data_IF_924056672762
#
_entry.id   IF_924056672762
#
_cell.length_a   1.000
_cell.length_b   1.000
_cell.length_c   1.000
_cell.angle_alpha   90.00
_cell.angle_beta   90.00
_cell.angle_gamma   90.00
#
_symmetry.space_group_name_H-M   'P 1'
#
loop_
_entity.id
_entity.type
_entity.pdbx_description
1 polymer ?
#
# COMPACT_ATOMS: atom_id res chain seq x y z
N UNK A 1 28.93 9.83 28.66
CA UNK A 1 27.27 9.85 28.92
C UNK A 1 26.89 9.44 27.13
N UNK A 2 26.65 8.27 26.90
CA UNK A 2 25.74 8.10 25.82
C UNK A 2 24.28 8.40 25.89
N UNK A 3 24.18 9.78 25.24
CA UNK A 3 22.59 9.73 25.28
C UNK A 3 22.03 8.18 24.76
N UNK A 4 21.32 7.74 25.23
CA UNK A 4 20.45 6.58 25.36
C UNK A 4 19.23 7.22 23.75
N UNK A 5 18.91 6.38 22.81
CA UNK A 5 18.36 6.40 21.93
C UNK A 5 17.11 6.15 22.00
N UNK A 6 16.10 7.04 23.04
CA UNK A 6 14.46 6.21 23.68
C UNK A 6 13.88 6.90 22.24
N UNK A 7 13.09 6.11 21.92
CA UNK A 7 12.20 6.25 20.69
C UNK A 7 11.53 7.28 21.24
N UNK A 8 11.45 8.75 20.26
CA UNK A 8 10.88 9.81 20.41
C UNK A 8 9.75 9.84 20.32
N UNK A 9 8.84 9.47 19.45
CA UNK A 9 7.87 9.02 18.89
C UNK A 9 6.85 8.13 19.29
N UNK A 10 6.00 7.77 20.27
CA UNK A 10 5.14 6.79 21.05
C UNK A 10 4.21 6.49 19.73
N UNK A 11 3.95 5.47 19.82
CA UNK A 11 2.81 4.29 19.01
C UNK A 11 1.59 5.02 19.22
N UNK A 12 1.41 5.24 19.89
CA UNK A 12 0.10 5.50 20.70
C UNK A 12 -0.06 7.40 19.21
N UNK A 13 0.39 7.98 19.38
CA UNK A 13 0.86 9.00 18.90
C UNK A 13 0.70 9.21 17.19
N UNK A 14 1.36 8.13 16.88
CA UNK A 14 1.73 7.83 15.23
C UNK A 14 0.77 6.87 14.79
N UNK A 15 -0.19 6.06 15.50
CA UNK A 15 -1.56 5.75 14.91
C UNK A 15 -2.39 6.53 14.97
N UNK A 16 -2.21 7.65 15.76
CA UNK A 16 -3.61 8.14 15.88
C UNK A 16 -3.42 9.89 14.83
N UNK A 17 -2.68 9.74 14.75
CA UNK A 17 -1.96 10.50 13.30
C UNK A 17 -2.40 10.04 11.79
N UNK A 18 -2.16 8.67 12.04
CA UNK A 18 -1.95 7.75 10.92
C UNK A 18 -3.45 7.44 10.45
N UNK A 19 -4.53 7.20 11.50
CA UNK A 19 -6.44 7.31 11.59
C UNK A 19 -7.22 8.93 10.98
N UNK A 20 -6.18 9.94 11.37
CA UNK A 20 -6.32 11.36 10.75
C UNK A 20 -6.01 10.82 9.46
N UNK A 21 -5.53 10.98 9.24
CA UNK A 21 -5.07 11.08 7.91
C UNK A 21 -5.25 10.15 6.63
N UNK A 22 -5.63 9.44 7.50
CA UNK A 22 -6.61 7.59 6.75
C UNK A 22 -5.53 6.97 5.89
N UNK A 23 -3.93 7.07 6.58
CA UNK A 23 -3.38 6.45 5.51
C UNK A 23 -2.80 4.71 6.79
N UNK A 24 -1.87 4.25 6.15
CA UNK A 24 -1.77 2.91 7.15
C UNK A 24 0.01 3.30 7.16
N UNK A 25 0.02 2.75 9.16
CA UNK A 25 1.09 2.67 9.67
C UNK A 25 1.88 1.94 9.55
N UNK A 26 2.87 1.67 9.39
CA UNK A 26 3.84 0.69 9.31
C UNK A 26 5.32 0.90 10.17
N UNK A 27 5.47 0.26 10.91
CA UNK A 27 6.80 0.31 11.80
C UNK A 27 7.35 -0.87 11.49
N UNK A 28 8.90 -0.36 11.10
CA UNK A 28 10.24 -1.28 10.30
C UNK A 28 11.19 -1.13 10.84
N UNK A 29 11.68 -1.71 10.69
CA UNK A 29 13.34 -1.89 11.01
C UNK A 29 14.43 -1.79 10.48
N UNK A 30 15.23 -1.70 9.92
CA UNK A 30 16.47 -1.92 8.69
C UNK A 30 16.64 -3.35 9.16
N UNK A 31 17.25 -3.69 10.36
CA UNK A 31 17.85 -4.96 10.85
C UNK A 31 16.86 -6.00 10.64
N UNK A 32 15.59 -5.74 10.48
CA UNK A 32 14.49 -6.78 10.22
C UNK A 32 14.35 -6.58 8.75
N UNK A 33 14.42 -7.63 7.82
CA UNK A 33 14.25 -7.65 6.71
C UNK A 33 13.01 -7.71 6.14
N UNK A 34 12.62 -8.75 7.27
CA UNK A 34 10.74 -8.56 6.83
C UNK A 34 9.74 -7.68 7.46
N UNK A 35 9.95 -6.65 8.27
CA UNK A 35 9.25 -5.98 8.60
C UNK A 35 8.93 -4.79 7.59
N UNK A 36 10.09 -5.17 6.13
CA UNK A 36 10.20 -4.23 5.25
C UNK A 36 9.53 -4.12 4.07
N UNK A 37 9.19 -5.57 3.70
CA UNK A 37 8.98 -6.47 2.48
C UNK A 37 7.13 -6.02 2.32
N UNK A 38 6.43 -5.92 3.56
CA UNK A 38 5.19 -5.84 3.32
C UNK A 38 4.54 -4.42 2.70
N UNK A 39 4.92 -3.44 3.66
CA UNK A 39 4.87 -1.52 2.88
C UNK A 39 5.33 -2.09 1.84
N UNK A 40 6.24 -2.26 1.31
CA UNK A 40 6.65 -2.25 0.01
C UNK A 40 5.92 -2.66 -1.25
N UNK A 41 5.99 -4.16 -0.40
CA UNK A 41 5.06 -4.34 -1.43
C UNK A 41 3.31 -4.08 -1.57
N UNK A 42 3.06 -3.26 -0.49
CA UNK A 42 1.46 -2.64 -0.21
C UNK A 42 1.48 -1.57 -1.29
N UNK A 43 2.78 -0.83 -1.30
CA UNK A 43 3.02 0.48 -1.78
C UNK A 43 3.00 0.07 -3.30
N UNK A 44 3.64 -1.02 -3.95
CA UNK A 44 4.14 -1.32 -4.88
C UNK A 44 2.57 -1.78 -5.47
N UNK A 45 1.28 -2.63 -5.05
CA UNK A 45 0.58 -3.07 -5.91
C UNK A 45 -0.44 -1.35 -5.45
N UNK A 46 -0.45 -0.68 -4.97
CA UNK A 46 -1.01 0.96 -5.26
C UNK A 46 -0.62 1.58 -6.44
N UNK A 47 0.59 1.75 -6.63
CA UNK A 47 1.60 2.28 -7.43
C UNK A 47 0.95 1.77 -9.18
N UNK A 48 1.26 0.09 -9.05
CA UNK A 48 1.00 -0.26 -10.06
C UNK A 48 -0.12 -0.72 -10.70
N UNK A 49 -1.26 -0.43 -9.77
CA UNK A 49 -2.80 -0.70 -10.16
C UNK A 49 -2.76 0.02 -11.35
N UNK A 50 -3.32 -0.92 -12.53
CA UNK A 50 -3.55 -0.87 -13.70
C UNK A 50 -4.58 0.43 -14.05
N UNK A 51 -4.48 1.54 -14.44
CA UNK A 51 -5.97 2.50 -14.45
C UNK A 51 -6.91 1.61 -14.91
N UNK A 52 -7.89 0.96 -14.06
CA UNK A 52 -8.65 0.05 -14.44
C UNK A 52 -9.70 0.09 -14.97
N UNK A 53 -9.88 1.29 -15.56
CA UNK A 53 -10.85 1.58 -16.92
C UNK A 53 -9.61 2.80 -17.57
N UNK A 54 -8.95 2.87 -18.24
CA UNK A 54 -8.69 3.96 -19.31
C UNK A 54 -10.12 4.69 -19.70
N UNK A 55 -10.35 5.77 -18.47
CA UNK A 55 -12.03 6.50 -18.94
C UNK A 55 -11.65 7.36 -20.33
N UNK A 56 -11.17 6.84 -20.88
CA UNK A 56 -10.92 7.41 -22.45
C UNK A 56 -12.15 5.88 -23.45
N UNK A 57 -13.84 6.59 -23.14
CA UNK A 57 -14.17 5.56 -23.85
C UNK A 57 -13.25 5.87 -25.04
N UNK A 58 -12.83 4.72 -25.84
CA UNK A 58 -12.11 5.46 -27.04
C UNK A 58 -13.63 3.92 -28.52
N UNK A 59 -14.18 5.14 -29.27
CA UNK A 59 -15.17 4.64 -29.69
C UNK A 59 -14.65 3.62 -30.31
N UNK A 60 -15.64 2.26 -30.27
CA UNK A 60 -15.38 0.97 -31.03
C UNK A 60 -14.94 -0.22 -30.71
N UNK A 61 -14.35 -0.36 -29.48
CA UNK A 61 -13.79 -1.52 -28.64
C UNK A 61 -14.42 -2.49 -27.90
N UNK A 62 -15.38 -3.22 -28.32
CA UNK A 62 -16.40 -4.21 -27.88
C UNK A 62 -15.51 -5.02 -26.98
N UNK A 63 -15.76 -4.81 -25.59
CA UNK A 63 -14.97 -6.25 -24.40
C UNK A 63 -15.64 -7.57 -25.09
N UNK A 64 -14.58 -8.59 -25.32
CA UNK A 64 -14.99 -9.54 -25.39
C UNK A 64 -15.30 -9.89 -24.19
N UNK A 65 -16.49 -10.42 -23.63
CA UNK A 65 -16.75 -10.98 -22.33
C UNK A 65 -15.98 -12.26 -22.65
N UNK A 66 -15.79 -12.50 -21.08
CA UNK A 66 -15.12 -13.93 -20.72
C UNK A 66 -16.12 -15.23 -21.02
N UNK A 67 -15.70 -15.94 -21.85
CA UNK A 67 -16.65 -17.54 -21.97
C UNK A 67 -16.27 -17.71 -20.56
N UNK A 68 -17.05 -18.29 -19.88
CA UNK A 68 -16.41 -19.06 -18.82
C UNK A 68 -17.44 -20.42 -19.20
N UNK A 69 -17.21 -21.33 -20.25
CA UNK A 69 -17.78 -21.97 -20.71
C UNK A 69 -17.19 -23.41 -19.47
N UNK A 70 -18.30 -23.98 -18.51
CA UNK A 70 -18.05 -25.79 -17.91
C UNK A 70 -18.89 -25.98 -17.33
N UNK A 71 -19.74 -26.36 -18.12
CA UNK A 71 -21.22 -27.78 -16.92
C UNK A 71 -21.73 -27.01 -16.35
#
# INVERSE_FOLDING_TARGET
MGKGCKRQVDAEVAQRWARSEKVHLWEVTVTDRKSLIEPFTLLARKLSQPQSKASFPLPGRRSKGNSSSEN
#
